data_IF_587719265426
#
_entry.id   IF_587719265426
#
_cell.length_a   1.000
_cell.length_b   1.000
_cell.length_c   1.000
_cell.angle_alpha   90.00
_cell.angle_beta   90.00
_cell.angle_gamma   90.00
#
_symmetry.space_group_name_H-M   'P 1'
#
loop_
_entity.id
_entity.type
_entity.pdbx_description
1 polymer ?
#
# COMPACT_ATOMS: atom_id res chain seq x y z
N UNK A 1 -41.11 -38.59 -14.70
CA UNK A 1 -40.13 -38.15 -14.34
C UNK A 1 -39.93 -36.25 -13.97
N UNK A 2 -39.91 -35.60 -13.84
CA UNK A 2 -40.23 -34.02 -13.81
C UNK A 2 -38.88 -33.33 -13.16
N UNK A 3 -38.04 -32.82 -13.72
CA UNK A 3 -36.65 -32.30 -13.57
C UNK A 3 -36.64 -31.08 -13.00
N UNK A 4 -36.81 -31.24 -11.45
CA UNK A 4 -37.24 -29.92 -10.85
C UNK A 4 -35.81 -29.17 -10.96
N UNK A 5 -35.48 -27.73 -11.63
CA UNK A 5 -35.03 -26.36 -11.42
C UNK A 5 -33.91 -26.64 -10.65
N UNK A 6 -33.00 -26.60 -10.65
CA UNK A 6 -31.95 -26.03 -9.44
C UNK A 6 -31.66 -24.85 -9.42
N UNK A 7 -32.17 -24.82 -7.99
CA UNK A 7 -32.29 -23.02 -7.59
C UNK A 7 -31.64 -21.91 -7.75
N UNK A 8 -31.80 -21.19 -8.05
CA UNK A 8 -30.98 -19.82 -7.75
C UNK A 8 -30.63 -19.76 -6.51
N UNK A 9 -29.72 -20.13 -6.18
CA UNK A 9 -28.63 -19.79 -4.79
C UNK A 9 -28.59 -18.03 -4.57
N UNK A 10 -29.11 -17.85 -3.38
CA UNK A 10 -29.44 -16.51 -3.02
C UNK A 10 -28.01 -15.73 -3.21
N UNK A 11 -27.90 -14.76 -4.25
CA UNK A 11 -26.51 -13.64 -4.55
C UNK A 11 -26.54 -12.83 -3.41
N UNK A 12 -25.88 -13.38 -2.13
CA UNK A 12 -25.45 -12.92 -1.20
C UNK A 12 -25.35 -11.23 -1.59
N UNK A 13 -26.16 -10.15 -1.58
CA UNK A 13 -26.40 -8.78 -1.56
C UNK A 13 -24.61 -8.47 -0.54
N UNK A 14 -23.67 -8.50 -0.85
CA UNK A 14 -22.68 -7.88 -0.11
C UNK A 14 -22.65 -6.73 0.09
N UNK A 15 -22.98 -5.75 1.06
CA UNK A 15 -23.23 -4.99 1.38
C UNK A 15 -22.22 -3.87 0.69
N UNK A 16 -22.06 -2.86 -0.28
CA UNK A 16 -20.82 -2.45 -0.90
C UNK A 16 -19.83 -1.92 0.31
N UNK A 17 -18.89 -2.38 0.41
CA UNK A 17 -17.85 -2.51 1.62
C UNK A 17 -17.17 -1.39 0.62
N UNK A 18 -16.50 -0.32 1.23
CA UNK A 18 -16.01 0.66 0.59
C UNK A 18 -14.52 0.52 1.78
N UNK A 19 -13.26 0.20 0.81
CA UNK A 19 -11.93 0.20 1.56
C UNK A 19 -11.73 1.38 1.06
N UNK A 20 -10.27 2.12 2.29
CA UNK A 20 -9.62 3.03 2.43
C UNK A 20 -8.78 2.25 2.83
N UNK A 21 -7.46 2.54 2.58
CA UNK A 21 -6.13 2.45 2.31
C UNK A 21 -5.03 3.28 3.03
N UNK A 22 -4.46 3.03 4.09
CA UNK A 22 -3.80 4.47 4.53
C UNK A 22 -2.25 3.69 5.03
N UNK A 23 -0.90 4.11 4.60
CA UNK A 23 0.26 3.56 5.22
C UNK A 23 0.57 4.69 5.79
N UNK A 24 1.48 4.30 6.89
CA UNK A 24 2.41 5.55 7.20
C UNK A 24 3.57 4.58 6.96
N UNK A 25 4.43 5.33 5.88
CA UNK A 25 5.93 4.90 5.54
C UNK A 25 6.86 5.08 6.64
N UNK A 26 6.76 5.87 7.29
CA UNK A 26 7.81 5.84 8.80
C UNK A 26 7.90 4.81 9.16
N UNK A 27 7.11 4.04 9.61
CA UNK A 27 6.71 2.82 10.29
C UNK A 27 6.99 1.29 9.58
N UNK A 28 7.17 1.64 8.33
CA UNK A 28 7.94 0.28 7.34
C UNK A 28 9.48 0.05 7.68
N UNK A 29 9.72 0.72 7.98
CA UNK A 29 11.00 0.97 8.97
C UNK A 29 11.47 -1.09 9.77
N UNK A 30 11.78 -1.40 8.62
CA UNK A 30 12.72 -3.18 9.11
C UNK A 30 13.69 -3.18 9.45
N UNK A 31 14.45 -4.15 9.55
CA UNK A 31 16.09 -3.97 9.49
C UNK A 31 16.63 -4.12 8.32
N UNK A 32 17.82 -3.81 7.94
CA UNK A 32 18.36 -4.09 6.84
C UNK A 32 19.22 -4.93 6.69
N UNK A 33 18.67 -6.39 6.15
CA UNK A 33 19.72 -7.29 5.37
C UNK A 33 20.73 -6.95 4.53
N UNK A 34 21.63 -7.10 4.51
CA UNK A 34 23.03 -6.46 4.27
C UNK A 34 22.84 -7.44 2.97
N UNK A 35 22.22 -7.13 1.60
CA UNK A 35 22.80 -7.81 0.80
C UNK A 35 24.07 -7.73 0.30
N UNK A 36 25.18 -8.63 0.38
CA UNK A 36 26.25 -8.87 0.24
C UNK A 36 26.68 -8.51 -1.12
N UNK A 37 26.69 -7.43 -1.66
CA UNK A 37 27.31 -7.03 -3.29
C UNK A 37 27.90 -5.86 -3.13
N UNK A 38 29.26 -6.39 -3.41
CA UNK A 38 30.29 -5.18 -3.80
C UNK A 38 30.06 -4.46 -5.23
N UNK A 39 29.81 -2.76 -4.83
CA UNK A 39 29.83 -1.80 -5.87
C UNK A 39 28.41 -2.00 -6.15
N UNK A 40 26.87 -1.35 -5.34
CA UNK A 40 26.14 -0.78 -5.39
C UNK A 40 26.27 0.56 -4.32
N UNK A 41 25.61 1.35 -4.46
CA UNK A 41 25.58 2.77 -3.75
C UNK A 41 24.79 2.27 -2.81
N UNK A 42 25.16 2.53 -1.43
CA UNK A 42 24.06 2.01 -0.35
C UNK A 42 23.18 2.58 -0.11
N UNK A 43 21.89 2.77 -1.21
CA UNK A 43 20.66 2.84 -0.98
C UNK A 43 20.02 2.19 0.25
N UNK A 44 20.17 1.83 1.41
CA UNK A 44 19.37 1.64 2.72
C UNK A 44 18.16 1.94 2.77
N UNK A 45 17.43 3.34 1.76
CA UNK A 45 16.22 3.48 1.97
C UNK A 45 15.07 2.41 1.64
N UNK A 46 15.51 1.41 0.73
CA UNK A 46 14.51 0.54 0.10
C UNK A 46 14.44 -0.65 0.82
N UNK A 47 13.29 -0.87 1.80
CA UNK A 47 13.13 -2.53 2.55
C UNK A 47 12.21 -3.23 2.24
N UNK A 48 11.19 -2.43 1.41
CA UNK A 48 10.27 -3.27 0.89
C UNK A 48 9.88 -2.87 -0.70
N UNK A 49 9.54 -3.88 -1.26
CA UNK A 49 9.09 -4.01 -2.65
C UNK A 49 7.47 -3.70 -2.32
N UNK A 50 7.36 -1.97 -2.95
CA UNK A 50 6.05 -1.39 -2.69
C UNK A 50 5.04 -2.00 -3.62
N UNK A 51 5.44 -2.72 -5.03
CA UNK A 51 4.48 -3.56 -5.21
C UNK A 51 3.83 -4.71 -4.85
N UNK A 52 5.02 -5.71 -4.50
CA UNK A 52 4.86 -6.97 -3.54
C UNK A 52 3.93 -6.46 -2.49
N UNK A 53 4.23 -5.49 -1.78
CA UNK A 53 3.30 -5.21 -0.45
C UNK A 53 2.11 -4.96 -0.95
N UNK A 54 1.66 -4.28 -1.54
CA UNK A 54 0.13 -3.68 -2.79
C UNK A 54 -0.45 -4.74 -3.19
N UNK A 55 0.73 -6.09 -3.86
CA UNK A 55 -0.16 -7.26 -4.00
C UNK A 55 -1.04 -8.28 -2.77
N UNK A 56 -0.18 -7.85 -1.86
CA UNK A 56 -0.43 -8.49 -0.39
C UNK A 56 -1.86 -7.88 0.18
N UNK A 57 -1.63 -6.24 0.10
CA UNK A 57 -3.14 -5.29 0.87
C UNK A 57 -3.98 -5.80 -0.15
N UNK A 58 -3.99 -5.58 -0.79
CA UNK A 58 -4.84 -5.92 -1.90
C UNK A 58 -5.74 -7.52 -2.73
N UNK A 59 -4.79 -8.28 -1.99
CA UNK A 59 -5.17 -9.94 -2.36
C UNK A 59 -6.77 -10.12 -1.71
N UNK A 60 -7.33 -10.13 -3.06
CA UNK A 60 -8.60 -10.85 -2.82
C UNK A 60 -9.37 -9.49 -2.68
N UNK A 61 -9.06 -8.19 -2.61
CA UNK A 61 -9.91 -6.94 -2.37
C UNK A 61 -10.57 -6.43 -4.53
N UNK A 62 -12.03 -6.44 -4.54
CA UNK A 62 -11.94 -5.79 -5.84
C UNK A 62 -11.54 -4.72 -5.77
N UNK A 63 -10.70 -3.94 -6.88
CA UNK A 63 -10.58 -2.21 -6.84
C UNK A 63 -11.48 -1.35 -7.21
N UNK A 64 -13.01 -1.71 -7.60
CA UNK A 64 -14.10 -0.93 -7.45
C UNK A 64 -14.49 -0.39 -5.57
N UNK A 65 -14.09 -1.40 -5.03
CA UNK A 65 -14.27 -1.17 -3.27
C UNK A 65 -13.80 -0.39 -2.74
N UNK A 66 -11.88 -0.04 -3.28
CA UNK A 66 -10.73 0.54 -2.84
C UNK A 66 -11.52 1.97 -3.62
N UNK A 67 -11.88 2.86 -2.56
CA UNK A 67 -11.94 4.55 -2.58
C UNK A 67 -10.80 5.28 -2.17
N UNK A 68 -9.97 5.11 -1.68
CA UNK A 68 -8.43 6.01 -1.38
C UNK A 68 -7.60 4.84 -1.55
N UNK A 69 -6.21 5.30 -1.68
CA UNK A 69 -4.73 4.99 -1.47
C UNK A 69 -4.14 6.06 -0.76
N UNK A 70 -3.75 6.02 0.43
CA UNK A 70 -2.70 7.13 0.95
C UNK A 70 -1.85 6.37 1.56
N UNK A 71 -0.28 7.35 1.29
CA UNK A 71 0.57 7.18 1.86
C UNK A 71 1.62 8.16 2.47
N UNK A 72 1.39 8.16 3.84
CA UNK A 72 2.01 9.39 4.81
C UNK A 72 3.41 9.35 4.98
N UNK A 73 4.29 10.04 5.14
CA UNK A 73 5.25 10.61 5.51
C UNK A 73 6.51 11.07 5.76
N UNK A 74 7.76 11.52 5.61
CA UNK A 74 8.13 13.02 6.61
C UNK A 74 9.06 13.47 5.36
N UNK A 75 8.70 14.84 4.95
CA UNK A 75 9.47 15.88 4.40
C UNK A 75 10.94 16.24 5.45
N UNK A 76 11.95 16.69 4.50
CA UNK A 76 12.31 15.97 3.23
C UNK A 76 12.85 14.62 3.09
N UNK A 77 11.81 13.86 1.92
CA UNK A 77 12.22 12.38 2.36
C UNK A 77 13.78 12.42 1.90
N UNK A 78 14.35 10.92 2.51
CA UNK A 78 15.52 10.86 2.27
C UNK A 78 16.02 10.37 0.88
N UNK A 79 14.88 9.84 -0.12
CA UNK A 79 15.44 9.65 -1.53
C UNK A 79 13.80 9.81 -1.84
N UNK A 80 13.63 10.31 -3.52
CA UNK A 80 12.38 10.69 -4.22
C UNK A 80 11.76 9.23 -4.72
N UNK A 81 12.81 8.12 -4.86
CA UNK A 81 12.61 6.80 -5.44
C UNK A 81 11.53 6.27 -4.94
N UNK A 82 11.24 6.28 -3.63
CA UNK A 82 10.23 5.09 -2.52
C UNK A 82 8.89 5.70 -2.89
N UNK A 83 8.32 6.94 -2.97
CA UNK A 83 7.49 7.86 -3.40
C UNK A 83 6.96 7.88 -5.08
N UNK A 84 7.94 7.77 -6.00
CA UNK A 84 7.83 6.84 -7.11
C UNK A 84 7.08 6.17 -7.12
N UNK A 85 7.36 4.80 -6.54
CA UNK A 85 6.98 3.44 -6.61
C UNK A 85 5.68 3.08 -5.74
N UNK A 86 5.45 4.26 -4.66
CA UNK A 86 4.02 4.57 -4.01
C UNK A 86 2.72 5.16 -5.48
N UNK A 87 3.22 5.97 -6.21
CA UNK A 87 2.84 6.43 -7.12
C UNK A 87 2.20 5.90 -8.36
N UNK A 88 3.43 5.11 -8.73
CA UNK A 88 3.30 4.00 -9.84
C UNK A 88 2.06 3.14 -9.25
N UNK A 89 1.38 2.91 -8.21
CA UNK A 89 0.47 1.85 -7.67
C UNK A 89 -0.75 2.72 -7.22
N UNK A 90 -0.98 4.26 -7.77
CA UNK A 90 -2.14 4.54 -7.19
C UNK A 90 -2.39 4.89 -6.19
N UNK A 91 -1.11 5.44 -5.34
CA UNK A 91 -1.18 5.46 -3.75
C UNK A 91 -1.01 7.44 -4.14
N UNK A 92 -1.59 7.92 -3.20
CA UNK A 92 -1.64 9.55 -3.29
C UNK A 92 -0.32 9.79 -2.19
N UNK A 93 1.14 10.21 -2.16
CA UNK A 93 1.74 10.18 -1.48
C UNK A 93 1.61 11.75 -0.61
N UNK A 94 1.29 11.83 0.92
CA UNK A 94 0.88 13.05 1.60
C UNK A 94 2.50 13.33 2.37
N UNK A 95 3.28 14.11 2.55
CA UNK A 95 4.72 13.95 3.28
C UNK A 95 4.19 15.83 4.23
N UNK A 96 4.62 15.07 5.37
CA UNK A 96 4.21 16.33 6.62
C UNK A 96 5.72 17.15 6.61
N UNK A 97 5.86 18.07 7.13
CA UNK A 97 7.22 18.82 7.23
C UNK A 97 7.03 18.68 9.08
N UNK A 98 8.46 18.14 9.18
CA UNK A 98 8.96 17.88 10.83
C UNK A 98 9.40 19.05 11.06
N UNK A 99 9.36 19.96 10.63
CA UNK A 99 9.87 21.09 10.71
C UNK A 99 8.71 21.83 11.60
N UNK A 100 7.39 21.04 11.66
CA UNK A 100 5.74 21.73 12.54
C UNK A 100 5.42 21.00 13.31
N UNK A 101 6.25 19.47 13.41
CA UNK A 101 5.83 18.54 14.58
C UNK A 101 6.64 19.01 15.76
N UNK A 102 7.40 20.02 16.03
CA UNK A 102 8.39 20.58 17.21
C UNK A 102 8.19 22.05 17.91
N UNK A 103 6.50 22.17 17.52
CA UNK A 103 6.06 23.49 18.57
C UNK A 103 4.97 22.82 19.27
N UNK A 104 5.24 22.15 19.32
CA UNK A 104 3.94 21.61 20.82
C UNK A 104 4.44 21.67 21.98
#
# INVERSE_FOLDING_TARGET
MKRTSIGNSPKVLRSACEIHIVVDNSNLFIGSQNGQGINRQQDTSVRINVGNLIAIIEQNKNSKDIKTRLVGGSTPPRTSRIWNEWEKCNYTCLLGDRSILNKV
#
